data_IF_179382935712
#
_entry.id   IF_179382935712
#
_cell.length_a   1.000
_cell.length_b   1.000
_cell.length_c   1.000
_cell.angle_alpha   90.00
_cell.angle_beta   90.00
_cell.angle_gamma   90.00
#
_symmetry.space_group_name_H-M   'P 1'
#
loop_
_entity.id
_entity.type
_entity.pdbx_description
1 polymer ?
#
# COMPACT_ATOMS: atom_id res chain seq x y z
N UNK A 1 -6.19 8.09 15.14
CA UNK A 1 -6.29 8.34 13.68
C UNK A 1 -7.13 7.83 12.55
N UNK A 2 -7.08 6.13 12.64
CA UNK A 2 -7.61 4.90 12.33
C UNK A 2 -9.09 5.71 12.37
N UNK A 3 -9.49 5.53 13.36
CA UNK A 3 -11.30 5.86 13.49
C UNK A 3 -11.66 7.29 13.02
N UNK A 4 -11.07 8.33 12.50
CA UNK A 4 -11.30 9.40 11.98
C UNK A 4 -11.43 8.93 10.62
N UNK A 5 -10.34 8.74 9.86
CA UNK A 5 -10.82 8.04 8.78
C UNK A 5 -11.66 7.30 8.49
N UNK A 6 -11.56 6.22 9.31
CA UNK A 6 -12.69 5.25 9.01
C UNK A 6 -14.31 6.01 8.52
N UNK A 7 -14.64 6.80 9.43
CA UNK A 7 -15.37 7.54 9.55
C UNK A 7 -15.84 8.44 8.46
N UNK A 8 -14.55 9.02 7.83
CA UNK A 8 -14.65 10.02 6.94
C UNK A 8 -15.00 9.13 5.49
N UNK A 9 -14.38 7.65 5.37
CA UNK A 9 -15.09 6.66 4.15
C UNK A 9 -16.20 6.52 4.83
N UNK A 10 -17.04 6.26 5.70
CA UNK A 10 -17.94 5.73 5.71
C UNK A 10 -19.11 7.09 5.67
N UNK A 11 -18.71 8.06 5.17
CA UNK A 11 -19.44 9.49 5.13
C UNK A 11 -19.47 9.52 3.45
N UNK A 12 -17.92 9.28 3.12
CA UNK A 12 -17.79 9.56 1.52
C UNK A 12 -19.36 8.27 1.01
N UNK A 13 -18.90 6.71 1.67
CA UNK A 13 -20.12 5.83 1.21
C UNK A 13 -21.05 6.37 1.09
N UNK A 14 -21.73 6.81 2.08
CA UNK A 14 -23.18 7.58 2.22
C UNK A 14 -23.42 8.49 1.29
N UNK A 15 -22.33 9.60 0.55
CA UNK A 15 -22.92 10.38 -0.27
C UNK A 15 -22.43 10.08 -1.42
N UNK A 16 -21.89 8.84 -1.92
CA UNK A 16 -21.38 8.54 -3.23
C UNK A 16 -22.17 7.06 -3.74
N UNK A 17 -22.32 6.14 -2.63
CA UNK A 17 -23.01 4.75 -2.75
C UNK A 17 -21.64 4.12 -3.16
N UNK A 18 -20.39 4.28 -2.98
CA UNK A 18 -19.05 3.70 -3.82
C UNK A 18 -18.45 3.50 -2.56
N UNK A 19 -17.64 2.57 -2.62
CA UNK A 19 -16.29 1.58 -1.38
C UNK A 19 -15.28 2.98 -2.07
N UNK A 20 -14.64 3.29 -1.04
CA UNK A 20 -13.18 4.16 -1.47
C UNK A 20 -12.19 3.17 -1.90
N UNK A 21 -11.05 3.82 -2.18
CA UNK A 21 -9.76 3.09 -2.43
C UNK A 21 -9.35 4.28 -1.71
N UNK A 22 -8.42 3.21 -0.99
CA UNK A 22 -7.15 3.88 0.41
C UNK A 22 -6.05 4.16 -0.55
N UNK A 23 -5.40 5.38 -1.13
CA UNK A 23 -4.08 5.71 -1.08
C UNK A 23 -3.39 5.69 0.14
N UNK A 24 -2.34 5.28 0.67
CA UNK A 24 -1.36 5.96 1.95
C UNK A 24 -0.17 5.86 1.44
N UNK A 25 0.82 6.56 1.86
CA UNK A 25 2.37 7.01 1.90
C UNK A 25 2.88 6.60 3.45
N UNK A 26 4.36 6.10 3.29
CA UNK A 26 5.11 5.96 4.36
C UNK A 26 4.23 5.72 5.55
N UNK A 27 4.86 6.74 6.59
CA UNK A 27 3.70 6.31 8.03
C UNK A 27 2.44 6.42 8.01
N UNK A 28 1.57 7.09 6.61
CA UNK A 28 0.38 6.82 6.70
C UNK A 28 -0.29 5.22 6.22
N UNK A 29 0.44 5.05 5.81
CA UNK A 29 0.10 3.11 6.11
C UNK A 29 -0.34 2.48 7.17
N UNK A 30 0.23 2.66 8.01
CA UNK A 30 -0.25 2.18 9.63
C UNK A 30 -1.37 2.77 10.20
N UNK A 31 -1.82 3.59 10.01
CA UNK A 31 -3.54 3.77 10.31
C UNK A 31 -4.68 3.94 9.04
N UNK A 32 -4.09 3.38 7.89
CA UNK A 32 -4.55 2.95 6.99
C UNK A 32 -4.67 1.29 6.77
N UNK A 33 -3.58 0.46 7.24
CA UNK A 33 -4.14 -1.28 8.10
C UNK A 33 -5.01 -1.21 9.06
N UNK A 34 -4.91 -0.14 9.65
CA UNK A 34 -6.12 -0.44 11.27
C UNK A 34 -7.41 0.03 10.76
N UNK A 35 -7.82 1.10 9.47
CA UNK A 35 -8.85 1.26 9.04
C UNK A 35 -10.09 0.51 8.53
N UNK A 36 -9.90 -0.91 8.19
CA UNK A 36 -10.74 -1.64 8.14
C UNK A 36 -10.93 -2.35 9.30
N UNK A 37 -10.74 -2.37 9.82
CA UNK A 37 -11.04 -2.71 11.70
C UNK A 37 -12.64 -2.16 12.01
N UNK A 38 -12.40 -0.58 11.68
CA UNK A 38 -13.44 0.22 11.81
C UNK A 38 -14.75 0.49 11.10
N UNK A 39 -14.30 -0.05 9.53
CA UNK A 39 -15.11 0.09 8.20
C UNK A 39 -15.32 -0.99 7.41
N UNK A 40 -16.28 -1.12 6.76
CA UNK A 40 -16.00 -2.18 5.58
C UNK A 40 -16.43 -1.56 4.32
N UNK A 41 -15.90 -0.03 4.26
CA UNK A 41 -16.22 0.55 2.64
C UNK A 41 -15.21 0.69 2.28
N UNK A 42 -14.04 0.54 2.13
CA UNK A 42 -12.30 -0.08 1.58
C UNK A 42 -12.76 -0.87 0.11
N UNK A 43 -13.05 -0.64 -0.64
CA UNK A 43 -12.47 -1.40 -1.86
C UNK A 43 -11.12 -2.07 -2.34
N UNK A 44 -10.12 -1.47 -1.88
CA UNK A 44 -8.98 -1.69 -2.25
C UNK A 44 -7.66 -0.60 -1.55
N UNK A 45 -6.63 -0.95 -1.20
CA UNK A 45 -5.71 -0.14 -0.56
C UNK A 45 -4.74 -0.04 -1.31
N UNK A 46 -3.74 0.89 -1.86
CA UNK A 46 -2.68 1.33 -2.66
C UNK A 46 -1.81 1.97 -1.48
N UNK A 47 -0.33 0.81 -1.39
CA UNK A 47 0.44 1.39 -0.40
C UNK A 47 1.33 1.54 -1.08
N UNK A 48 1.92 2.58 -1.15
CA UNK A 48 3.27 3.84 -1.73
C UNK A 48 4.18 3.91 -0.35
N UNK A 49 5.79 3.31 -1.00
CA UNK A 49 6.99 2.61 0.42
C UNK A 49 6.31 2.96 1.81
N UNK A 50 5.26 2.13 2.07
CA UNK A 50 4.95 2.02 3.80
C UNK A 50 5.99 1.95 4.35
N UNK A 51 6.09 2.35 5.98
CA UNK A 51 6.62 1.91 6.79
C UNK A 51 6.87 0.64 7.32
N UNK A 52 5.87 -0.47 6.67
CA UNK A 52 6.19 -2.09 6.73
C UNK A 52 4.35 -2.30 6.61
N UNK A 53 3.67 -3.38 6.40
CA UNK A 53 2.89 -3.96 6.34
C UNK A 53 2.24 -4.01 7.60
N UNK A 54 0.67 -4.49 7.19
CA UNK A 54 0.36 -4.96 8.31
C UNK A 54 0.84 -6.11 9.24
N UNK A 55 0.56 -6.04 10.76
CA UNK A 55 1.98 -7.22 11.30
C UNK A 55 0.90 -8.41 11.41
N UNK A 56 1.40 -9.69 11.06
CA UNK A 56 1.53 -10.98 10.70
C UNK A 56 0.47 -11.18 12.39
N UNK A 57 -0.88 -11.94 12.35
CA UNK A 57 -1.55 -12.04 13.03
C UNK A 57 -2.37 -11.26 13.86
N UNK A 58 -1.99 -9.52 13.47
CA UNK A 58 -2.79 -8.75 14.57
C UNK A 58 -4.26 -8.75 13.77
N UNK A 59 -4.63 -7.48 14.73
CA UNK A 59 -6.64 -7.25 14.33
C UNK A 59 -7.21 -6.98 12.88
N UNK A 60 -5.95 -5.55 12.34
CA UNK A 60 -5.70 -5.24 11.22
C UNK A 60 -5.40 -6.18 10.14
N UNK A 61 -4.27 -7.26 9.62
CA UNK A 61 -4.24 -8.22 9.32
C UNK A 61 -5.39 -9.34 8.66
N UNK A 62 -6.11 -9.70 9.85
CA UNK A 62 -7.13 -10.64 10.30
C UNK A 62 -8.44 -9.81 9.08
N UNK A 63 -8.58 -9.08 10.15
CA UNK A 63 -9.97 -7.61 9.39
C UNK A 63 -9.30 -7.80 7.75
N UNK A 64 -8.05 -7.55 7.18
CA UNK A 64 -7.84 -7.24 5.67
C UNK A 64 -7.83 -8.46 5.31
N UNK A 65 -7.54 -9.68 5.40
CA UNK A 65 -8.13 -10.86 5.22
C UNK A 65 -9.68 -11.13 4.62
N UNK A 66 -10.29 -10.84 6.31
CA UNK A 66 -11.57 -11.48 6.42
C UNK A 66 -12.41 -10.30 5.44
N UNK A 67 -12.28 -9.30 5.18
CA UNK A 67 -13.00 -8.30 3.98
C UNK A 67 -12.30 -8.70 2.59
N UNK A 68 -11.29 -9.32 2.31
CA UNK A 68 -11.24 -9.88 0.86
C UNK A 68 -10.25 -8.59 0.73
N UNK A 69 -9.85 -7.66 1.02
CA UNK A 69 -9.09 -6.36 0.76
C UNK A 69 -8.03 -6.40 -0.85
N UNK A 70 -8.04 -6.42 -1.97
CA UNK A 70 -6.93 -6.51 -2.67
C UNK A 70 -6.14 -4.80 -2.59
N UNK A 71 -4.44 -5.44 -2.40
CA UNK A 71 -3.93 -4.73 -1.28
C UNK A 71 -2.61 -4.52 -3.05
N UNK A 72 -1.83 -3.44 -3.55
CA UNK A 72 -0.80 -3.17 -4.31
C UNK A 72 0.24 -1.78 -2.74
N UNK A 73 1.46 -2.59 -3.28
CA UNK A 73 2.23 -2.26 -2.35
C UNK A 73 3.23 -1.75 -3.80
N UNK A 74 3.30 -0.16 -3.76
CA UNK A 74 4.46 0.32 -4.33
C UNK A 74 5.79 0.75 -4.01
N UNK A 75 7.25 0.22 -4.64
CA UNK A 75 8.43 1.23 -4.33
C UNK A 75 9.15 1.48 -5.37
N UNK A 76 9.75 2.56 -5.13
CA UNK A 76 10.67 3.34 -6.14
C UNK A 76 11.76 2.74 -6.65
N UNK A 77 12.97 3.46 -6.78
CA UNK A 77 14.41 3.28 -7.22
C UNK A 77 14.91 3.20 -5.70
N UNK A 78 16.58 2.84 -6.02
CA UNK A 78 17.55 3.14 -5.10
C UNK A 78 17.29 2.43 -3.65
N UNK A 79 16.73 1.63 -3.62
CA UNK A 79 16.16 0.38 -2.27
C UNK A 79 17.12 -0.82 -2.63
N UNK A 80 16.13 -1.57 -3.37
CA UNK A 80 16.95 -2.99 -3.86
C UNK A 80 18.86 -2.66 -3.98
N UNK A 81 19.20 -2.35 -4.81
CA UNK A 81 20.73 -1.49 -5.37
C UNK A 81 20.96 -0.02 -4.62
N UNK A 82 20.23 0.21 -3.55
CA UNK A 82 20.87 1.65 -2.33
C UNK A 82 22.68 1.37 -2.25
N UNK A 83 22.94 2.38 -2.22
CA UNK A 83 24.62 2.46 -1.18
C UNK A 83 24.14 2.34 0.16
N UNK A 84 24.78 0.80 0.66
CA UNK A 84 24.43 0.61 1.79
C UNK A 84 25.48 1.30 2.77
N UNK A 85 26.04 2.84 2.65
CA UNK A 85 26.31 3.45 2.99
C UNK A 85 25.36 4.92 3.92
N UNK A 86 24.62 4.76 3.09
CA UNK A 86 23.32 5.58 3.07
C UNK A 86 22.31 4.67 4.72
N UNK A 87 22.90 5.75 5.49
CA UNK A 87 21.65 4.79 6.78
C UNK A 87 20.40 4.25 6.62
N UNK A 88 19.61 5.25 5.39
CA UNK A 88 17.95 4.61 5.35
C UNK A 88 18.23 3.34 4.81
N UNK A 89 18.91 2.89 3.26
CA UNK A 89 19.28 1.86 2.67
C UNK A 89 18.47 0.73 3.65
N UNK A 90 19.43 0.14 4.23
CA UNK A 90 18.93 -1.13 5.17
C UNK A 90 17.65 -0.67 5.93
N UNK A 91 17.71 0.07 6.09
CA UNK A 91 15.67 0.36 6.64
C UNK A 91 14.79 -0.01 5.90
N UNK A 92 14.99 0.47 4.35
CA UNK A 92 14.19 0.66 3.53
C UNK A 92 14.35 -0.78 2.83
N UNK A 93 15.49 -1.58 2.16
CA UNK A 93 15.58 -2.93 2.11
C UNK A 93 14.34 -3.95 3.21
N UNK A 94 14.61 -3.82 4.44
CA UNK A 94 14.14 -4.21 5.29
C UNK A 94 12.66 -4.59 5.03
N UNK A 95 12.05 -3.33 5.45
CA UNK A 95 10.56 -2.92 4.75
C UNK A 95 10.07 -3.39 3.52
N UNK A 96 10.66 -3.73 2.59
CA UNK A 96 10.57 -3.73 1.19
C UNK A 96 10.38 -5.60 1.27
N UNK A 97 11.40 -6.05 1.95
CA UNK A 97 11.09 -7.57 2.59
C UNK A 97 10.12 -7.98 3.55
N UNK A 98 9.57 -7.21 4.18
CA UNK A 98 8.59 -7.43 4.67
C UNK A 98 7.57 -7.34 3.99
N UNK A 99 7.47 -6.58 2.92
CA UNK A 99 6.08 -6.51 2.06
C UNK A 99 6.18 -7.70 1.01
N UNK A 100 7.00 -8.05 0.70
CA UNK A 100 7.14 -9.21 0.13
C UNK A 100 7.03 -10.36 0.60
N UNK A 101 7.37 -10.70 2.28
CA UNK A 101 6.82 -11.95 2.62
C UNK A 101 5.53 -11.59 3.15
N UNK A 102 4.60 -10.64 3.33
CA UNK A 102 3.58 -10.21 3.52
C UNK A 102 2.45 -10.60 2.54
N UNK A 103 2.96 -10.10 1.56
CA UNK A 103 2.63 -10.63 -0.39
C UNK A 103 2.16 -12.16 -0.42
N UNK A 104 3.36 -12.66 -0.13
CA UNK A 104 3.44 -14.36 -0.16
C UNK A 104 2.27 -14.68 0.88
N UNK A 105 2.28 -14.45 1.67
CA UNK A 105 1.75 -14.66 3.31
C UNK A 105 -0.32 -14.94 3.08
N UNK A 106 -0.04 -13.15 2.92
CA UNK A 106 -1.62 -12.55 2.34
C UNK A 106 -1.90 -13.68 1.36
N UNK A 107 -1.83 -13.83 0.25
CA UNK A 107 -2.17 -14.67 -0.97
C UNK A 107 -2.37 -16.35 -0.80
N UNK A 108 -1.02 -16.58 -0.05
CA UNK A 108 -1.57 -18.61 0.41
C UNK A 108 -2.85 -18.34 1.49
N UNK A 109 -3.01 -16.95 2.20
CA UNK A 109 -4.26 -17.22 2.86
C UNK A 109 -5.78 -17.02 2.28
N UNK A 110 -5.63 -16.69 0.72
CA UNK A 110 -6.96 -16.50 0.36
C UNK A 110 -7.13 -15.26 0.01
N UNK A 111 -5.91 -14.07 0.16
CA UNK A 111 -6.13 -12.54 0.02
C UNK A 111 -5.78 -12.61 -1.26
N UNK A 112 -5.74 -11.70 -1.75
CA UNK A 112 -5.32 -10.62 -3.26
C UNK A 112 -4.37 -9.44 -2.36
N UNK A 113 -2.83 -9.98 -2.80
CA UNK A 113 -2.18 -8.85 -3.11
C UNK A 113 -0.98 -8.60 -4.10
N UNK A 114 -0.32 -7.26 -4.47
CA UNK A 114 1.00 -7.34 -5.42
C UNK A 114 2.12 -6.38 -4.46
N UNK A 115 2.95 -6.82 -5.35
CA UNK A 115 3.78 -5.76 -5.01
C UNK A 115 4.66 -5.27 -6.02
N UNK A 116 4.57 -4.17 -6.64
CA UNK A 116 5.28 -3.28 -7.88
C UNK A 116 6.49 -2.78 -7.35
N UNK A 117 7.41 -3.00 -7.90
CA UNK A 117 8.79 -2.12 -8.25
C UNK A 117 8.96 -1.26 -9.17
N UNK A 118 8.53 -0.12 -9.04
CA UNK A 118 8.67 0.50 -10.45
C UNK A 118 9.69 0.07 -11.30
N UNK A 119 11.15 -0.02 -10.66
CA UNK A 119 12.11 0.06 -12.06
C UNK A 119 11.98 -1.49 -12.52
N UNK A 120 11.06 -2.63 -12.27
CA UNK A 120 10.75 -3.64 -12.41
C UNK A 120 9.84 -3.65 -13.77
N UNK A 121 8.95 -2.59 -13.79
CA UNK A 121 8.08 -2.00 -14.38
C UNK A 121 8.31 -0.91 -15.56
N UNK A 122 9.89 -0.75 -15.42
CA UNK A 122 10.37 0.48 -16.59
C UNK A 122 9.88 1.76 -16.09
N UNK A 123 9.75 2.03 -14.94
CA UNK A 123 9.52 3.41 -14.30
C UNK A 123 10.84 3.82 -13.73
N UNK A 124 11.52 4.61 -13.58
CA UNK A 124 12.86 5.29 -13.31
C UNK A 124 12.68 6.10 -12.47
N UNK A 125 13.53 6.64 -11.64
CA UNK A 125 13.61 8.44 -11.54
C UNK A 125 12.96 8.13 -10.12
N UNK A 126 12.31 7.62 -9.16
CA UNK A 126 11.41 7.80 -8.43
C UNK A 126 11.55 7.62 -7.26
N UNK A 127 11.94 8.63 -6.02
CA UNK A 127 12.63 8.58 -4.66
C UNK A 127 11.23 8.00 -3.82
N UNK A 128 11.64 8.42 -2.62
CA UNK A 128 10.31 8.18 -1.78
C UNK A 128 9.07 8.80 -1.44
N UNK A 129 9.06 10.38 -2.50
CA UNK A 129 8.22 10.75 -2.56
C UNK A 129 7.57 10.72 -4.11
N UNK A 130 7.45 9.21 -4.58
CA UNK A 130 6.93 9.08 -5.75
C UNK A 130 6.37 9.77 -6.42
N UNK A 131 4.75 10.40 -5.79
CA UNK A 131 4.18 11.57 -6.32
C UNK A 131 4.34 12.83 -6.37
N UNK A 132 5.54 13.18 -6.07
CA UNK A 132 6.13 13.95 -6.40
C UNK A 132 6.97 14.44 -7.57
N UNK A 133 7.64 13.39 -8.03
CA UNK A 133 8.88 13.24 -9.35
C UNK A 133 8.16 13.25 -10.42
N UNK A 134 9.04 13.59 -11.34
CA UNK A 134 8.51 14.32 -12.70
C UNK A 134 8.05 13.65 -13.69
N UNK A 135 7.68 12.07 -13.04
CA UNK A 135 7.12 10.93 -14.10
C UNK A 135 6.08 10.71 -12.90
N UNK A 136 5.45 11.54 -12.20
CA UNK A 136 4.19 11.19 -11.19
C UNK A 136 2.99 10.38 -11.96
N UNK A 137 2.61 11.22 -13.18
CA UNK A 137 1.35 11.17 -14.19
C UNK A 137 1.80 9.34 -14.85
N UNK A 138 3.13 9.46 -14.96
CA UNK A 138 3.22 7.89 -15.27
C UNK A 138 2.79 6.97 -14.20
N UNK A 139 3.23 7.00 -13.29
CA UNK A 139 2.72 6.37 -11.70
C UNK A 139 1.31 6.51 -11.27
N UNK A 140 0.35 7.31 -11.58
CA UNK A 140 -0.81 7.55 -11.54
C UNK A 140 -1.38 6.67 -12.29
N UNK A 141 -0.86 6.57 -13.80
CA UNK A 141 -1.77 5.99 -14.93
C UNK A 141 -1.26 4.29 -14.75
N UNK A 142 -0.20 3.88 -13.94
CA UNK A 142 0.38 2.57 -13.91
C UNK A 142 -0.96 2.08 -12.46
N UNK A 143 -1.39 2.78 -11.17
CA UNK A 143 -2.16 2.63 -9.92
C UNK A 143 -3.40 2.37 -10.54
N UNK A 144 -4.18 3.16 -11.59
CA UNK A 144 -5.54 3.48 -11.76
C UNK A 144 -5.50 2.02 -12.83
N UNK A 145 -4.41 1.33 -13.45
CA UNK A 145 -4.37 0.38 -14.24
C UNK A 145 -4.99 -0.96 -13.65
N UNK A 146 -3.95 -0.74 -11.97
CA UNK A 146 -3.96 -1.85 -11.24
C UNK A 146 -5.84 -1.83 -10.82
N UNK A 147 -6.17 -0.73 -10.61
CA UNK A 147 -7.30 -0.38 -9.94
C UNK A 147 -8.55 -0.94 -10.99
N UNK A 148 -8.74 -0.40 -12.08
CA UNK A 148 -9.00 -0.82 -13.25
C UNK A 148 -9.84 -2.14 -13.01
N UNK A 149 -8.46 -2.93 -12.73
CA UNK A 149 -8.45 -4.44 -12.82
C UNK A 149 -9.00 -5.26 -11.74
N UNK A 150 -9.61 -4.47 -10.76
CA UNK A 150 -10.02 -4.83 -9.60
C UNK A 150 -11.69 -4.87 -9.83
#
# INVERSE_FOLDING_TARGET
VAKALAVTIDEVYKRIGKKSILISHSQGGSPGWLAPVYTKNIKAIVAIEPGGPAAENSIEYKELLAQKIPIAFYFGDYIENGDPKILSTPIWQERLEKCKNFVKKYNDEGGNSVLFKLPKEGIFGNDHFIFQNLNNDIVADHVEKWIRGL
#
